data_IF_244765291224
#
_entry.id   IF_244765291224
#
_cell.length_a   1.000
_cell.length_b   1.000
_cell.length_c   1.000
_cell.angle_alpha   90.00
_cell.angle_beta   90.00
_cell.angle_gamma   90.00
#
_symmetry.space_group_name_H-M   'P 1'
#
loop_
_entity.id
_entity.type
_entity.pdbx_description
1 polymer ?
#
# COMPACT_ATOMS: atom_id res chain seq x y z
N UNK A 1 -5.23 -15.39 0.70
CA UNK A 1 -4.91 -14.61 -0.34
C UNK A 1 -3.27 -14.49 -0.26
N UNK A 2 -2.47 -14.97 -1.52
CA UNK A 2 -0.90 -14.91 -0.97
C UNK A 2 -0.65 -13.65 -0.99
N UNK A 3 0.66 -13.44 -0.33
CA UNK A 3 1.34 -12.37 0.29
C UNK A 3 3.04 -12.76 0.04
N UNK A 4 3.94 -11.86 0.27
CA UNK A 4 5.05 -12.33 0.59
C UNK A 4 5.56 -12.21 1.98
N UNK A 5 5.86 -13.56 2.40
CA UNK A 5 6.12 -13.62 3.92
C UNK A 5 7.58 -13.44 4.00
N UNK A 6 8.62 -13.27 3.45
CA UNK A 6 10.11 -13.35 3.74
C UNK A 6 10.35 -11.96 4.40
N UNK A 7 11.69 -11.67 4.60
CA UNK A 7 12.56 -10.62 5.24
C UNK A 7 12.46 -9.08 4.76
N UNK A 8 11.18 -8.30 5.07
CA UNK A 8 10.89 -7.43 3.88
C UNK A 8 12.00 -6.56 3.64
N UNK A 9 12.99 -6.37 4.49
CA UNK A 9 14.39 -5.09 4.14
C UNK A 9 14.93 -5.86 3.18
N UNK A 10 15.15 -6.57 2.40
CA UNK A 10 15.55 -7.35 1.80
C UNK A 10 14.34 -6.88 -0.14
N UNK A 11 13.74 -6.47 0.27
CA UNK A 11 13.17 -5.54 -0.78
C UNK A 11 13.37 -4.14 -0.75
N UNK A 12 13.34 -3.66 -0.03
CA UNK A 12 13.86 -2.48 0.06
C UNK A 12 15.22 -2.16 -0.49
N UNK A 13 16.34 -2.92 -0.08
CA UNK A 13 17.54 -3.27 -0.74
C UNK A 13 17.55 -3.70 -2.20
N UNK A 14 16.67 -4.32 -2.78
CA UNK A 14 16.81 -4.96 -3.82
C UNK A 14 16.15 -3.70 -5.11
N UNK A 15 15.52 -2.77 -4.24
CA UNK A 15 14.28 -1.41 -5.14
C UNK A 15 15.50 -0.53 -5.01
N UNK A 16 16.61 -0.53 -4.34
CA UNK A 16 17.98 0.86 -3.39
C UNK A 16 16.87 1.76 -3.05
N UNK A 17 15.90 1.89 -2.57
CA UNK A 17 15.29 2.85 -1.89
C UNK A 17 14.40 2.41 -0.61
N UNK A 18 13.69 3.30 0.54
CA UNK A 18 12.93 2.93 1.23
C UNK A 18 11.15 2.66 0.83
N UNK A 19 10.86 1.23 0.97
CA UNK A 19 9.67 0.96 0.49
C UNK A 19 8.29 1.33 1.98
N UNK A 20 8.84 1.47 3.38
CA UNK A 20 8.19 1.61 4.43
C UNK A 20 7.42 0.66 4.69
N UNK A 21 7.93 -0.86 4.57
CA UNK A 21 7.22 -1.64 4.75
C UNK A 21 6.90 -2.44 6.14
N UNK A 22 7.60 -1.56 7.22
CA UNK A 22 7.42 -2.33 8.63
C UNK A 22 7.10 -0.89 9.81
N UNK A 23 6.12 0.00 9.17
CA UNK A 23 5.79 0.89 9.41
C UNK A 23 6.88 1.89 10.15
N UNK A 24 6.99 1.91 11.82
CA UNK A 24 7.97 3.24 12.15
C UNK A 24 8.83 2.93 12.42
N UNK A 25 9.30 1.72 12.39
CA UNK A 25 10.92 0.77 12.52
C UNK A 25 11.82 1.36 11.12
N UNK A 26 10.88 1.65 9.92
CA UNK A 26 11.41 1.98 8.97
C UNK A 26 11.65 3.82 8.63
N UNK A 27 11.34 4.90 9.55
CA UNK A 27 11.59 5.98 9.80
C UNK A 27 13.14 6.03 10.81
N UNK A 28 13.00 5.08 11.77
CA UNK A 28 14.02 5.18 12.71
C UNK A 28 15.53 5.36 11.83
N UNK A 29 16.93 5.50 12.68
CA UNK A 29 18.13 5.03 12.17
C UNK A 29 18.10 3.72 12.31
N UNK A 30 17.98 3.15 13.03
CA UNK A 30 18.46 1.58 13.28
C UNK A 30 17.48 0.53 11.53
N UNK A 31 17.20 1.69 10.73
CA UNK A 31 16.55 0.72 9.52
C UNK A 31 17.46 -0.25 8.96
N UNK A 32 17.18 -1.55 8.88
CA UNK A 32 18.49 -2.14 8.15
C UNK A 32 19.00 -1.91 6.58
N UNK A 33 18.11 -1.03 5.49
CA UNK A 33 18.37 -0.17 4.57
C UNK A 33 19.35 0.93 5.16
N UNK A 34 19.41 1.45 6.31
CA UNK A 34 20.18 2.79 6.42
C UNK A 34 21.44 2.16 6.66
N UNK A 35 21.89 0.53 7.28
CA UNK A 35 23.11 0.26 7.67
C UNK A 35 23.60 -0.26 6.71
N UNK A 36 23.10 -1.02 5.53
CA UNK A 36 23.79 -1.73 4.21
C UNK A 36 22.57 -1.75 3.27
N UNK A 37 22.46 -0.75 2.12
CA UNK A 37 21.92 0.17 1.57
C UNK A 37 22.44 -0.77 0.09
N UNK A 38 22.74 -1.67 0.06
CA UNK A 38 23.41 -2.57 -1.27
C UNK A 38 22.22 -3.96 -1.40
N UNK A 39 21.77 -4.45 -2.49
CA UNK A 39 20.35 -4.98 -2.98
C UNK A 39 21.24 -6.58 -1.94
N UNK A 40 20.34 -7.06 -2.04
CA UNK A 40 20.75 -8.45 -1.42
C UNK A 40 21.33 -10.09 -2.30
N UNK A 41 22.41 -10.30 -1.71
CA UNK A 41 22.71 -11.57 -2.76
C UNK A 41 24.00 -11.00 -2.65
N UNK A 42 24.91 -12.27 -3.03
CA UNK A 42 26.77 -12.44 -3.60
C UNK A 42 27.07 -10.98 -4.66
N UNK A 43 26.15 -10.60 -5.49
CA UNK A 43 26.49 -9.49 -6.33
C UNK A 43 25.75 -8.47 -6.25
N UNK A 44 25.50 -8.34 -4.90
CA UNK A 44 24.59 -6.93 -4.63
C UNK A 44 25.33 -5.82 -5.06
N UNK A 45 26.32 -6.00 -4.45
CA UNK A 45 27.45 -4.75 -4.90
C UNK A 45 28.04 -4.15 -6.33
N UNK A 46 27.34 -5.07 -7.35
CA UNK A 46 28.11 -4.91 -8.58
C UNK A 46 27.67 -3.83 -9.17
N UNK A 47 28.36 -3.45 -9.57
CA UNK A 47 27.92 -1.92 -10.50
C UNK A 47 27.31 -1.93 -12.15
N UNK A 48 26.61 -3.37 -12.23
CA UNK A 48 26.28 -2.82 -13.75
C UNK A 48 24.99 -1.75 -14.53
N UNK A 49 25.57 -1.97 -15.74
CA UNK A 49 24.86 -0.91 -16.44
C UNK A 49 23.44 -1.55 -16.50
N UNK A 50 22.35 -0.74 -15.77
CA UNK A 50 20.78 -1.48 -16.05
C UNK A 50 20.24 -1.17 -17.37
N UNK A 51 19.65 -1.82 -18.26
CA UNK A 51 19.10 -1.94 -19.54
C UNK A 51 17.89 -1.03 -19.29
N UNK A 52 17.37 -0.30 -20.18
CA UNK A 52 16.13 0.39 -20.24
C UNK A 52 14.66 -0.87 -20.07
N UNK A 53 14.34 -2.26 -20.37
CA UNK A 53 13.86 -3.53 -19.70
C UNK A 53 13.90 -3.32 -18.27
N UNK A 54 15.35 -3.45 -17.78
CA UNK A 54 15.72 -3.77 -16.24
C UNK A 54 15.20 -2.51 -15.57
N UNK A 55 14.88 -1.30 -15.83
CA UNK A 55 14.34 -0.03 -14.99
C UNK A 55 12.75 -0.16 -15.23
N UNK A 56 12.66 -0.40 -16.43
CA UNK A 56 10.90 -0.85 -16.14
C UNK A 56 10.40 -1.96 -15.43
N UNK A 57 11.35 -2.89 -15.46
CA UNK A 57 11.32 -4.07 -14.54
C UNK A 57 11.17 -3.77 -12.91
N UNK A 58 12.04 -2.84 -12.39
CA UNK A 58 12.29 -2.47 -11.38
C UNK A 58 11.56 -1.45 -10.90
N UNK A 59 10.75 -0.68 -11.40
CA UNK A 59 9.59 0.35 -11.19
C UNK A 59 8.52 -0.77 -11.00
N UNK A 60 7.76 -1.53 -11.94
CA UNK A 60 6.58 -2.33 -11.69
C UNK A 60 7.04 -3.11 -10.42
N UNK A 61 8.45 -3.93 -9.76
CA UNK A 61 8.57 -4.16 -8.84
C UNK A 61 8.34 -3.69 -7.63
N UNK A 62 9.03 -2.52 -7.79
CA UNK A 62 8.99 -1.02 -6.77
C UNK A 62 7.40 -0.93 -5.75
N UNK A 63 6.48 -0.68 -6.92
CA UNK A 63 5.39 -0.37 -6.82
C UNK A 63 4.50 -1.79 -6.56
N UNK A 64 4.70 -2.95 -6.94
CA UNK A 64 4.13 -3.80 -6.38
C UNK A 64 4.66 -4.37 -5.09
N UNK A 65 5.45 -4.18 -5.15
CA UNK A 65 6.24 -4.28 -3.44
C UNK A 65 5.36 -3.45 -2.34
N UNK A 66 5.37 -2.23 -2.52
CA UNK A 66 4.73 -0.86 -1.58
C UNK A 66 3.57 -1.62 -1.65
N UNK A 67 2.55 -2.15 -2.35
CA UNK A 67 1.35 -2.11 -2.19
C UNK A 67 1.14 -3.79 -1.65
N UNK A 68 2.06 -4.60 -1.98
CA UNK A 68 1.94 -6.04 -1.19
C UNK A 68 0.77 -6.57 -2.18
N UNK A 69 1.01 -6.39 -3.45
CA UNK A 69 0.39 -7.07 -4.34
C UNK A 69 1.24 -8.29 -5.12
N UNK A 70 0.76 -9.36 -5.36
CA UNK A 70 1.61 -10.24 -6.32
C UNK A 70 1.45 -10.15 -8.25
N UNK A 71 2.34 -10.95 -8.07
CA UNK A 71 2.19 -10.50 -9.94
C UNK A 71 0.85 -10.26 -10.59
N UNK A 72 0.14 -11.77 -10.83
CA UNK A 72 -1.47 -12.10 -11.31
C UNK A 72 -2.26 -10.72 -10.90
N UNK A 73 -2.24 -10.97 -9.82
CA UNK A 73 -3.28 -9.32 -9.21
C UNK A 73 -2.88 -8.21 -9.87
N UNK A 74 -1.24 -7.83 -9.85
CA UNK A 74 -1.17 -6.31 -10.54
C UNK A 74 -1.35 -6.46 -12.14
N UNK A 75 -1.49 -7.55 -12.68
CA UNK A 75 -1.63 -7.31 -13.96
C UNK A 75 -2.81 -6.96 -14.79
N UNK A 76 -3.80 -7.98 -13.18
CA UNK A 76 -5.69 -7.50 -13.64
C UNK A 76 -5.67 -5.74 -13.31
N UNK A 77 -5.22 -5.28 -12.22
CA UNK A 77 -5.05 -3.85 -12.20
C UNK A 77 -4.85 -3.18 -13.64
N UNK A 78 -3.59 -3.01 -14.50
CA UNK A 78 -3.28 -3.09 -15.21
C UNK A 78 -4.38 -3.04 -16.37
N UNK A 79 -4.71 -4.22 -16.41
CA UNK A 79 -6.07 -4.74 -17.32
C UNK A 79 -6.94 -3.99 -16.91
N UNK A 80 -7.47 -3.70 -16.21
CA UNK A 80 -8.54 -3.09 -15.45
C UNK A 80 -8.62 -1.82 -16.20
N UNK A 81 -7.14 -1.05 -15.46
CA UNK A 81 -6.66 0.50 -15.50
C UNK A 81 -7.32 1.04 -17.08
N UNK A 82 -6.33 -0.04 -18.54
CA UNK A 82 -6.32 0.06 -19.55
C UNK A 82 -7.75 0.43 -20.17
N UNK A 83 -8.53 -0.45 -19.36
CA UNK A 83 -10.07 -0.30 -20.30
C UNK A 83 -11.01 0.69 -19.73
N UNK A 84 -10.36 1.34 -18.90
CA UNK A 84 -10.97 3.29 -18.18
C UNK A 84 -10.39 4.00 -19.17
N UNK A 85 -11.05 4.98 -19.12
CA UNK A 85 -10.87 6.46 -19.77
C UNK A 85 -10.08 6.86 -19.11
N UNK A 86 -9.03 7.47 -19.58
CA UNK A 86 -7.79 8.67 -18.87
C UNK A 86 -6.82 7.95 -19.65
N UNK A 87 -5.61 7.90 -18.37
CA UNK A 87 -4.34 8.00 -18.16
C UNK A 87 -4.30 6.46 -17.57
N UNK A 88 -3.90 5.25 -18.27
CA UNK A 88 -3.94 4.00 -17.98
C UNK A 88 -2.97 3.85 -16.52
N UNK A 89 -1.73 5.31 -16.71
CA UNK A 89 -0.90 4.85 -15.57
C UNK A 89 -1.36 5.15 -14.01
N UNK A 90 -2.20 6.16 -13.95
CA UNK A 90 -2.60 7.33 -12.88
C UNK A 90 -3.77 6.26 -12.85
N UNK A 91 -4.87 5.93 -13.99
CA UNK A 91 -6.00 4.54 -13.20
C UNK A 91 -5.59 3.54 -12.55
N UNK A 92 -4.45 2.97 -13.12
CA UNK A 92 -3.77 2.00 -12.11
C UNK A 92 -3.52 2.24 -10.80
N UNK A 93 -2.92 3.02 -10.42
CA UNK A 93 -2.76 3.90 -9.29
C UNK A 93 -4.00 4.22 -8.31
N UNK A 94 -4.52 4.41 -9.29
CA UNK A 94 -6.08 5.07 -8.38
C UNK A 94 -6.83 3.62 -7.67
N UNK A 95 -6.58 2.03 -8.71
CA UNK A 95 -7.05 1.32 -8.22
C UNK A 95 -6.27 1.05 -7.26
N UNK A 96 -4.92 0.90 -7.33
CA UNK A 96 -4.12 0.21 -6.19
C UNK A 96 -4.62 1.34 -4.85
N UNK A 97 -4.43 2.57 -4.83
CA UNK A 97 -4.81 3.07 -3.40
C UNK A 97 -6.38 2.64 -3.03
N UNK A 98 -7.62 2.38 -3.82
CA UNK A 98 -8.38 2.47 -3.46
C UNK A 98 -8.77 1.10 -3.04
N UNK A 99 -7.86 0.38 -2.80
CA UNK A 99 -7.78 -1.60 -2.03
C UNK A 99 -8.10 -0.72 -0.49
N UNK A 100 -8.99 -1.73 -0.42
CA UNK A 100 -9.69 -1.76 1.34
C UNK A 100 -8.20 -2.21 2.20
N UNK A 101 -7.40 -3.26 1.93
CA UNK A 101 -5.72 -2.91 2.95
C UNK A 101 -4.88 -1.67 2.91
N UNK A 102 -4.90 -0.94 1.80
CA UNK A 102 -4.31 0.51 1.36
C UNK A 102 -4.95 2.02 2.11
N UNK A 103 -6.36 1.76 1.96
CA UNK A 103 -7.72 2.63 2.29
C UNK A 103 -6.90 2.53 3.75
N UNK A 104 -7.13 2.02 4.78
CA UNK A 104 -6.87 1.15 6.16
C UNK A 104 -5.86 1.66 6.31
N UNK A 105 -4.80 1.59 5.85
CA UNK A 105 -3.72 2.07 5.64
C UNK A 105 -3.28 3.96 5.73
N UNK A 106 -3.92 4.25 4.53
CA UNK A 106 -4.27 5.76 4.29
C UNK A 106 -5.18 6.41 5.63
N UNK A 107 -5.93 5.57 6.01
CA UNK A 107 -6.43 6.47 7.09
C UNK A 107 -5.80 6.10 8.59
N UNK A 108 -4.66 5.75 8.77
CA UNK A 108 -3.89 5.79 10.08
C UNK A 108 -3.97 4.51 10.94
N UNK A 109 -5.28 3.46 10.36
CA UNK A 109 -5.59 2.60 11.54
C UNK A 109 -4.83 1.62 11.46
N UNK A 110 -3.57 1.58 10.81
CA UNK A 110 -2.06 0.66 10.82
C UNK A 110 -1.08 1.55 10.26
N UNK A 111 0.18 1.31 11.45
CA UNK A 111 1.37 1.83 10.56
C UNK A 111 1.85 1.10 9.35
N UNK A 112 1.31 0.08 9.06
CA UNK A 112 2.16 -0.50 7.89
C UNK A 112 0.63 -1.01 6.84
N UNK A 113 0.86 -1.33 5.58
CA UNK A 113 -0.05 -2.03 4.89
C UNK A 113 -0.50 -3.14 5.31
N UNK A 114 0.95 -3.53 5.52
CA UNK A 114 0.84 -5.34 6.20
C UNK A 114 -0.13 -5.30 7.33
N UNK A 115 0.00 -4.94 8.41
CA UNK A 115 -0.54 -4.92 9.68
C UNK A 115 -2.33 -4.76 9.33
N UNK A 116 -2.52 -3.47 8.25
CA UNK A 116 -3.88 -2.96 7.83
C UNK A 116 -4.71 -4.05 6.87
N UNK A 117 -3.56 -4.84 6.26
CA UNK A 117 -4.20 -5.91 5.71
C UNK A 117 -4.50 -7.38 6.72
N UNK A 118 -4.09 -7.42 7.59
CA UNK A 118 -3.92 -8.35 8.56
C UNK A 118 -5.68 -7.73 9.11
N UNK A 119 -5.44 -6.81 9.66
CA UNK A 119 -7.06 -6.12 9.73
C UNK A 119 -7.81 -6.48 9.39
N UNK A 120 -8.27 -6.10 7.84
CA UNK A 120 -8.90 -6.36 7.44
C UNK A 120 -9.08 -8.08 7.14
N UNK A 121 -8.03 -9.23 6.87
CA UNK A 121 -8.40 -10.34 6.77
C UNK A 121 -8.73 -11.18 8.05
N UNK A 122 -8.74 -10.51 9.56
CA UNK A 122 -9.09 -11.33 10.38
C UNK A 122 -10.71 -10.57 11.05
N UNK A 123 -11.31 -10.24 9.96
CA UNK A 123 -12.91 -9.44 9.99
C UNK A 123 -12.75 -8.10 11.44
N UNK A 124 -11.97 -7.50 11.48
CA UNK A 124 -12.25 -6.68 12.25
C UNK A 124 -12.88 -5.21 11.65
N UNK A 125 -13.26 -5.14 10.33
CA UNK A 125 -14.35 -4.00 10.03
C UNK A 125 -15.42 -4.55 8.86
N UNK A 126 -15.42 -3.14 9.02
CA UNK A 126 -16.97 -3.31 8.24
C UNK A 126 -16.98 -2.43 7.37
N UNK A 127 -17.67 -2.32 5.86
CA UNK A 127 -17.72 -1.39 5.00
C UNK A 127 -19.24 -1.16 4.76
N UNK A 128 -20.16 -0.13 5.01
CA UNK A 128 -21.40 -0.19 5.09
C UNK A 128 -22.35 -1.24 5.65
N UNK A 129 -21.72 -1.35 6.75
CA UNK A 129 -22.41 -2.08 7.58
C UNK A 129 -22.34 -3.73 7.67
N UNK A 130 -21.44 -4.04 6.35
CA UNK A 130 -21.36 -5.12 5.99
C UNK A 130 -19.60 -5.79 6.06
N UNK A 131 -19.52 -7.18 7.29
CA UNK A 131 -18.34 -7.62 6.99
C UNK A 131 -17.56 -7.64 5.77
N UNK A 132 -16.56 -7.27 5.69
CA UNK A 132 -15.27 -7.35 4.96
C UNK A 132 -14.30 -8.28 5.09
N UNK A 133 -13.95 -9.17 4.53
CA UNK A 133 -13.03 -9.46 5.08
C UNK A 133 -11.31 -9.68 4.19
N UNK A 134 -12.05 -9.32 2.85
CA UNK A 134 -11.04 -8.96 1.47
C UNK A 134 -9.95 -8.16 1.18
N UNK A 135 -8.85 -8.54 1.59
CA UNK A 135 -8.04 -6.97 1.12
C UNK A 135 -8.37 -6.56 0.09
N UNK A 136 -8.48 -6.62 -0.86
CA UNK A 136 -8.51 -6.43 -2.38
C UNK A 136 -10.31 -5.43 -3.11
N UNK A 137 -10.77 -5.96 -1.74
CA UNK A 137 -12.17 -4.71 -2.18
C UNK A 137 -11.78 -3.32 -2.67
N UNK A 138 -12.16 -3.34 -3.70
CA UNK A 138 -12.48 -2.01 -3.93
C UNK A 138 -13.30 -1.27 -3.63
N UNK A 139 -13.17 -0.13 -3.05
CA UNK A 139 -13.76 1.54 -2.12
C UNK A 139 -14.19 2.22 -3.00
N UNK A 140 -15.08 2.91 -2.77
CA UNK A 140 -15.73 3.80 -3.89
C UNK A 140 -16.17 5.31 -2.97
N UNK A 141 -15.89 6.03 -3.56
CA UNK A 141 -16.45 7.36 -3.05
C UNK A 141 -18.07 7.10 -2.29
N UNK A 142 -17.38 7.72 -1.09
CA UNK A 142 -19.47 7.31 0.01
C UNK A 142 -18.98 6.25 1.00
N UNK A 143 -17.69 5.53 0.43
CA UNK A 143 -18.08 4.34 1.53
C UNK A 143 -17.54 4.67 2.96
N UNK A 144 -18.24 4.01 3.89
CA UNK A 144 -18.14 3.91 5.54
C UNK A 144 -17.52 3.26 6.19
N UNK A 145 -16.23 3.22 6.39
CA UNK A 145 -15.53 2.04 7.18
C UNK A 145 -15.09 2.20 8.36
N UNK A 146 -16.22 0.76 8.80
CA UNK A 146 -15.92 0.97 10.62
C UNK A 146 -15.20 -0.03 11.18
N UNK A 147 -14.50 0.14 12.49
CA UNK A 147 -14.30 -0.91 13.45
C UNK A 147 -15.24 -1.62 14.28
N UNK A 148 -15.72 -2.76 13.45
CA UNK A 148 -16.62 -3.70 14.52
C UNK A 148 -16.56 -3.21 16.05
N UNK A 149 -17.96 -3.04 16.58
CA UNK A 149 -18.15 -2.92 18.09
C UNK A 149 -17.64 -3.63 18.75
N UNK A 150 -17.70 -5.49 18.53
CA UNK A 150 -17.02 -6.61 19.07
C UNK A 150 -15.55 -6.47 19.02
N UNK A 151 -15.18 -5.51 18.44
CA UNK A 151 -13.47 -5.55 18.64
C UNK A 151 -13.42 -4.17 18.26
N UNK A 152 -13.96 -3.17 19.44
CA UNK A 152 -13.47 -1.94 19.75
C UNK A 152 -12.91 -1.90 21.13
N UNK A 153 -13.38 -3.15 22.09
CA UNK A 153 -12.17 -3.03 23.10
C UNK A 153 -10.87 -3.96 23.14
N UNK A 154 -10.74 -4.17 21.81
CA UNK A 154 -9.16 -5.03 21.54
C UNK A 154 -7.71 -3.99 22.13
N UNK A 155 -7.10 -4.16 22.67
CA UNK A 155 -6.10 -3.56 23.45
C UNK A 155 -5.38 -2.31 22.31
N UNK A 156 -5.16 -2.88 20.76
CA UNK A 156 -5.29 -2.50 19.63
C UNK A 156 -5.67 -1.24 19.10
N UNK A 157 -6.90 -1.47 19.14
CA UNK A 157 -7.64 -0.12 18.60
C UNK A 157 -8.04 0.98 19.87
N UNK A 158 -7.96 0.41 21.65
CA UNK A 158 -7.97 1.59 22.35
C UNK A 158 -6.73 2.12 22.25
N UNK A 159 -5.36 1.52 22.27
CA UNK A 159 -4.29 2.32 21.91
C UNK A 159 -4.43 3.14 20.62
N UNK A 160 -4.94 2.80 19.93
CA UNK A 160 -4.95 3.98 18.78
C UNK A 160 -5.87 5.10 18.99
N UNK A 161 -6.87 5.03 19.86
CA UNK A 161 -7.74 6.19 20.44
C UNK A 161 -6.71 7.16 21.42
N UNK A 162 -5.87 6.70 21.69
CA UNK A 162 -5.20 7.65 22.77
C UNK A 162 -3.78 8.37 22.04
N UNK A 163 -3.32 7.14 20.61
CA UNK A 163 -1.89 7.82 19.68
C UNK A 163 -2.76 8.93 19.03
N UNK A 164 -1.67 9.56 18.66
CA UNK A 164 -1.66 10.78 17.81
C UNK A 164 -1.42 10.13 16.50
N UNK A 165 -2.19 11.30 15.39
CA UNK A 165 -1.76 10.75 14.31
C UNK A 165 -0.30 10.87 13.56
N UNK A 166 0.48 9.29 13.60
CA UNK A 166 1.45 9.53 12.73
C UNK A 166 1.58 9.64 11.54
N UNK A 167 0.58 9.09 10.90
CA UNK A 167 0.96 9.06 9.41
C UNK A 167 -0.23 10.59 8.80
N UNK A 168 0.17 11.56 7.98
CA UNK A 168 -0.39 12.72 7.02
C UNK A 168 -2.03 12.09 6.73
N UNK A 169 -3.37 11.88 7.16
CA UNK A 169 -4.10 11.57 6.59
C UNK A 169 -4.03 12.48 5.09
N UNK A 170 -4.58 11.49 4.01
CA UNK A 170 -4.73 12.23 2.68
C UNK A 170 -5.99 13.08 2.82
N UNK A 171 -5.88 13.93 1.95
CA UNK A 171 -7.14 14.76 1.29
C UNK A 171 -8.69 14.11 1.17
N UNK A 172 -8.67 12.47 0.20
CA UNK A 172 -9.48 11.93 0.17
C UNK A 172 -10.16 10.86 0.56
N UNK A 173 -9.49 10.89 2.17
CA UNK A 173 -10.10 10.31 3.32
C UNK A 173 -10.33 10.54 4.89
N UNK A 174 -11.05 10.72 5.11
CA UNK A 174 -11.34 10.91 7.09
C UNK A 174 -11.18 10.23 7.93
N UNK A 175 -10.45 10.12 9.25
CA UNK A 175 -11.11 8.76 9.80
C UNK A 175 -11.12 9.37 11.38
N UNK A 176 -12.05 9.45 11.84
CA UNK A 176 -12.38 9.67 13.09
C UNK A 176 -11.97 8.58 14.19
N UNK A 177 -11.48 9.30 14.95
CA UNK A 177 -10.22 8.15 16.10
C UNK A 177 -11.18 7.92 17.39
N UNK A 178 -12.48 8.33 17.63
CA UNK A 178 -13.00 8.27 19.02
C UNK A 178 -13.99 7.37 18.63
N UNK A 179 -14.82 7.57 17.62
CA UNK A 179 -15.82 6.85 16.80
C UNK A 179 -14.78 5.49 16.11
N UNK A 180 -13.79 5.34 15.51
CA UNK A 180 -13.35 4.21 14.53
C UNK A 180 -13.89 4.16 13.56
N UNK A 181 -14.16 5.46 13.33
CA UNK A 181 -15.09 5.43 11.55
C UNK A 181 -14.08 5.97 10.53
N UNK A 182 -14.35 5.44 9.56
CA UNK A 182 -13.48 6.52 8.23
C UNK A 182 -14.58 6.48 7.22
N UNK A 183 -14.58 7.82 6.42
CA UNK A 183 -15.13 7.95 5.29
C UNK A 183 -14.30 8.45 4.09
N UNK A 184 -14.60 7.78 2.42
CA UNK A 184 -13.82 7.71 1.66
C UNK A 184 -14.76 9.50 1.17
N UNK A 185 -14.32 9.80 0.95
CA UNK A 185 -14.97 11.65 0.36
C UNK A 185 -14.64 11.87 -1.07
N UNK A 186 -13.96 11.14 -1.42
CA UNK A 186 -13.33 11.28 -3.17
C UNK A 186 -12.62 9.88 -3.54
N UNK A 187 -12.34 9.98 -4.93
CA UNK A 187 -11.47 9.04 -5.65
C UNK A 187 -9.58 9.98 -5.39
N UNK A 188 -9.09 9.11 -5.52
CA UNK A 188 -7.77 9.43 -5.17
C UNK A 188 -7.26 9.89 -6.96
N UNK A 189 -6.78 10.86 -7.01
CA UNK A 189 -5.93 11.79 -7.82
C UNK A 189 -4.50 11.15 -7.91
N UNK A 190 -4.19 11.52 -9.29
CA UNK A 190 -2.24 11.29 -8.69
C UNK A 190 -1.53 12.04 -7.69
N UNK A 191 -2.32 13.34 -7.89
CA UNK A 191 -1.58 14.12 -6.76
C UNK A 191 -1.40 13.92 -5.52
N UNK A 192 -2.25 12.89 -4.77
CA UNK A 192 -2.90 12.42 -3.21
C UNK A 192 -1.95 11.68 -3.64
N UNK A 193 -1.41 10.68 -4.20
CA UNK A 193 -0.06 10.17 -4.24
C UNK A 193 1.58 9.50 -3.98
N UNK A 194 1.90 9.87 -2.66
CA UNK A 194 3.06 10.06 -2.14
C UNK A 194 4.22 9.70 -2.91
N UNK A 195 3.67 8.53 -3.13
CA UNK A 195 5.09 7.77 -3.89
C UNK A 195 5.57 8.25 -5.04
N UNK A 196 7.11 8.24 -5.14
CA UNK A 196 7.62 8.87 -6.51
C UNK A 196 7.83 7.25 -7.28
N UNK A 197 6.47 7.22 -8.29
CA UNK A 197 6.48 5.92 -9.22
C UNK A 197 6.49 6.44 -10.32
N UNK A 198 7.00 6.17 -11.09
CA UNK A 198 7.16 6.39 -12.99
C UNK A 198 6.03 5.12 -13.05
N UNK A 199 5.31 6.13 -13.14
CA UNK A 199 3.87 4.74 -13.72
C UNK A 199 3.92 4.51 -15.63
N UNK A 200 4.13 5.15 -15.95
CA UNK A 200 4.67 5.51 -17.63
C UNK A 200 5.66 4.26 -17.98
N UNK A 201 6.98 3.65 -17.00
CA UNK A 201 7.44 3.18 -17.39
C UNK A 201 6.71 1.35 -17.27
N UNK A 202 5.51 0.91 -16.14
CA UNK A 202 4.92 0.20 -16.02
C UNK A 202 4.06 -0.35 -17.40
N UNK A 203 3.58 1.18 -17.62
CA UNK A 203 2.53 1.10 -19.11
C UNK A 203 3.34 0.25 -20.18
N UNK A 204 4.41 1.03 -20.49
CA UNK A 204 5.25 0.74 -22.06
C UNK A 204 6.23 -0.54 -21.81
N UNK A 205 6.27 -1.20 -20.15
CA UNK A 205 6.89 -2.63 -19.54
C UNK A 205 5.54 -3.52 -20.42
N UNK A 206 4.20 -3.38 -20.17
CA UNK A 206 2.82 -3.95 -20.43
C UNK A 206 2.21 -4.25 -21.50
N UNK A 207 2.60 -3.03 -22.60
CA UNK A 207 2.52 -2.55 -23.74
C UNK A 207 3.27 -3.27 -25.01
N UNK A 208 4.49 -3.92 -24.23
CA UNK A 208 5.29 -5.00 -25.24
C UNK A 208 5.04 -6.16 -25.03
#
# INVERSE_FOLDING_TARGET
>A
MARYREAKCKLCRREGGKLFLKGDKCYMEKCPFNKRPVAPGQHGADRKKVSEYGLQLREKQKTKRIYGVQEGQFRKYYEMADRMKGVTGENMLSLLERRLDNVVFRMGIAPSRTLARQIVSHAHLSVNGKTVTVPSYIVKAGDVIVVKENRKGNKYFTALKETKATNSLVKWVEFDREKLEGNVLALPTREDIDSQIAEHMIVELYSK
#
